data_IF_914472549148
#
_entry.id   IF_914472549148
#
_cell.length_a   1.000
_cell.length_b   1.000
_cell.length_c   1.000
_cell.angle_alpha   90.00
_cell.angle_beta   90.00
_cell.angle_gamma   90.00
#
_symmetry.space_group_name_H-M   'P 1'
#
loop_
_entity.id
_entity.type
_entity.pdbx_description
1 polymer ?
#
# COMPACT_ATOMS: atom_id res chain seq x y z
N UNK A 1 -10.84 13.69 37.73
CA UNK A 1 -11.79 12.80 37.35
C UNK A 1 -10.99 11.61 37.28
N UNK A 2 -10.75 10.33 38.03
CA UNK A 2 -9.55 9.13 37.64
C UNK A 2 -11.00 8.30 36.93
N UNK A 3 -10.82 8.28 35.15
CA UNK A 3 -11.73 7.20 34.74
C UNK A 3 -11.00 5.71 35.38
N UNK A 4 -12.37 4.93 35.32
CA UNK A 4 -11.91 3.79 36.09
C UNK A 4 -10.99 2.75 35.28
N UNK A 5 -10.22 1.69 35.90
CA UNK A 5 -9.36 0.96 34.79
C UNK A 5 -10.56 0.15 33.96
N UNK A 6 -11.37 0.05 33.88
CA UNK A 6 -12.56 -0.61 32.74
C UNK A 6 -12.60 -0.18 31.44
N UNK A 7 -12.65 1.47 31.55
CA UNK A 7 -12.77 2.42 30.17
C UNK A 7 -11.39 2.13 29.65
N UNK A 8 -10.31 2.33 30.45
CA UNK A 8 -8.84 2.49 29.79
C UNK A 8 -8.63 1.16 29.20
N UNK A 9 -9.10 -0.03 29.59
CA UNK A 9 -9.16 -1.51 29.08
C UNK A 9 -10.11 -1.90 28.00
N UNK A 10 -11.06 -1.43 28.12
CA UNK A 10 -12.01 -1.53 26.51
C UNK A 10 -11.76 -0.56 25.62
N UNK A 11 -10.82 0.97 26.12
CA UNK A 11 -10.26 1.80 25.16
C UNK A 11 -9.26 0.78 24.49
N UNK A 12 -8.60 0.25 24.83
CA UNK A 12 -7.25 -0.43 24.40
C UNK A 12 -7.68 -1.59 23.77
N UNK A 13 -8.25 -2.20 23.74
CA UNK A 13 -9.21 -3.06 23.15
C UNK A 13 -9.66 -2.61 21.86
N UNK A 14 -10.27 -1.72 21.74
CA UNK A 14 -11.29 -0.95 20.82
C UNK A 14 -9.89 -0.47 19.91
N UNK A 15 -9.04 0.08 20.28
CA UNK A 15 -8.12 0.74 19.33
C UNK A 15 -7.17 -0.43 18.94
N UNK A 16 -7.27 -1.10 19.18
CA UNK A 16 -6.20 -2.51 19.16
C UNK A 16 -6.61 -3.25 17.55
N UNK A 17 -7.96 -2.78 17.22
CA UNK A 17 -9.07 -3.38 16.13
C UNK A 17 -8.77 -2.43 15.14
N UNK A 18 -8.74 -3.01 13.97
CA UNK A 18 -8.70 -2.42 12.48
C UNK A 18 -9.79 -1.30 12.53
N UNK A 19 -11.43 -1.79 12.72
CA UNK A 19 -12.37 -0.82 13.13
C UNK A 19 -11.95 0.10 14.23
N UNK A 20 -11.69 -0.07 15.00
CA UNK A 20 -11.12 1.27 16.21
C UNK A 20 -9.86 2.15 15.81
N UNK A 21 -8.41 1.41 15.11
CA UNK A 21 -7.85 2.51 14.47
C UNK A 21 -8.51 3.47 13.31
N UNK A 22 -9.24 2.79 12.38
CA UNK A 22 -10.29 3.80 11.52
C UNK A 22 -10.80 4.96 12.10
N UNK A 23 -11.79 4.50 13.11
CA UNK A 23 -11.95 5.83 13.75
C UNK A 23 -11.31 6.69 14.38
N UNK A 24 -10.30 6.23 14.85
CA UNK A 24 -9.58 7.08 15.29
C UNK A 24 -8.78 8.27 14.34
N UNK A 25 -8.45 7.66 13.26
CA UNK A 25 -7.74 8.36 11.95
C UNK A 25 -8.70 9.22 11.57
N UNK A 26 -10.11 8.64 10.99
CA UNK A 26 -11.17 9.43 10.81
C UNK A 26 -11.40 10.69 11.88
N UNK A 27 -10.83 10.34 13.06
CA UNK A 27 -11.38 11.84 14.18
C UNK A 27 -9.88 12.68 13.95
N UNK A 28 -8.94 11.41 13.46
CA UNK A 28 -7.07 12.97 13.76
C UNK A 28 -7.46 13.12 12.26
N UNK A 29 -7.90 13.20 11.43
CA UNK A 29 -7.94 13.70 9.95
C UNK A 29 -6.94 13.14 9.12
N UNK A 30 -6.16 11.87 9.74
CA UNK A 30 -4.83 11.18 8.88
C UNK A 30 -5.57 10.04 8.29
N UNK A 31 -5.97 10.37 6.94
CA UNK A 31 -7.03 8.99 5.81
C UNK A 31 -6.13 8.00 5.71
N UNK A 32 -4.56 7.52 6.12
CA UNK A 32 -4.13 6.19 5.94
C UNK A 32 -5.08 5.56 6.81
N UNK A 33 -5.86 4.45 6.25
CA UNK A 33 -5.81 3.41 7.35
C UNK A 33 -4.98 2.38 7.26
N UNK A 34 -4.72 1.95 8.44
CA UNK A 34 -3.86 0.85 8.66
C UNK A 34 -3.98 -0.24 8.48
N UNK A 35 -5.50 -0.73 8.11
CA UNK A 35 -5.28 -2.23 6.93
C UNK A 35 -4.55 -1.60 5.89
N UNK A 36 -4.19 -0.60 5.12
CA UNK A 36 -3.65 -0.55 4.03
C UNK A 36 -1.93 -0.99 3.85
N UNK A 37 -1.81 -1.83 3.09
CA UNK A 37 0.18 -2.13 3.19
C UNK A 37 0.76 -1.07 2.74
N UNK A 38 1.75 -0.71 3.28
CA UNK A 38 2.64 0.23 3.02
C UNK A 38 4.18 -0.28 2.72
N UNK A 39 5.11 -0.69 2.27
CA UNK A 39 6.15 -1.01 2.10
C UNK A 39 6.90 -0.06 0.53
N UNK A 40 8.30 -0.38 0.63
CA UNK A 40 9.21 0.21 -0.60
C UNK A 40 9.28 -1.04 -1.01
N UNK A 41 9.71 -0.25 -2.85
CA UNK A 41 9.66 -1.36 -3.90
C UNK A 41 10.84 -1.04 -4.03
N UNK A 42 11.62 -2.51 -4.29
CA UNK A 42 12.85 -1.60 -4.83
C UNK A 42 13.61 -2.52 -6.54
N UNK A 43 13.76 -1.89 -7.52
CA UNK A 43 14.20 -2.54 -8.96
C UNK A 43 15.44 -3.31 -8.64
N UNK A 44 15.46 -4.80 -8.52
CA UNK A 44 16.13 -5.73 -8.92
C UNK A 44 16.75 -6.09 -10.16
N UNK A 45 16.18 -5.17 -11.29
CA UNK A 45 16.40 -5.05 -12.79
C UNK A 45 15.46 -3.79 -13.51
N UNK A 46 15.77 -2.76 -14.38
CA UNK A 46 15.37 -1.89 -14.77
C UNK A 46 13.48 -2.24 -14.94
N UNK A 47 12.47 -1.79 -14.24
CA UNK A 47 11.32 -1.47 -14.60
C UNK A 47 10.51 -2.92 -13.77
N UNK A 48 11.92 -3.67 -13.35
CA UNK A 48 10.75 -4.80 -12.19
C UNK A 48 11.47 -5.06 -10.68
N UNK A 49 10.36 -4.30 -10.05
CA UNK A 49 10.37 -3.89 -8.99
C UNK A 49 9.81 -5.11 -7.87
N UNK A 50 10.86 -4.96 -6.57
CA UNK A 50 10.19 -5.68 -5.44
C UNK A 50 10.01 -5.28 -4.66
N UNK A 51 8.64 -5.20 -4.12
CA UNK A 51 8.54 -4.44 -2.74
C UNK A 51 8.19 -5.66 -1.39
N UNK A 52 8.66 -5.42 -0.17
CA UNK A 52 8.20 -5.71 0.58
C UNK A 52 7.30 -5.04 1.73
N UNK A 53 5.99 -5.59 2.23
CA UNK A 53 5.12 -4.25 3.22
C UNK A 53 4.92 -4.83 4.73
N UNK A 54 4.50 -3.72 5.03
CA UNK A 54 4.46 -4.01 6.62
C UNK A 54 2.87 -3.76 6.95
N UNK A 55 2.32 -4.26 7.29
CA UNK A 55 2.41 -5.89 7.61
C UNK A 55 2.35 -6.61 5.97
N UNK A 56 3.08 -7.70 6.13
CA UNK A 56 3.37 -8.45 4.78
C UNK A 56 1.91 -9.24 4.06
N UNK A 57 1.68 -8.88 2.68
CA UNK A 57 0.28 -9.25 2.06
C UNK A 57 0.91 -10.67 1.80
N UNK A 58 -0.38 -11.86 2.56
CA UNK A 58 -0.22 -13.22 2.25
C UNK A 58 -1.28 -13.65 1.14
N UNK A 59 -1.77 -12.73 0.63
CA UNK A 59 -2.99 -12.37 -0.60
C UNK A 59 -3.05 -11.52 -1.37
N UNK A 60 -3.13 -11.64 -2.66
CA UNK A 60 -3.78 -10.49 -3.18
C UNK A 60 -5.14 -11.05 -4.07
N UNK A 61 -6.28 -9.57 -3.41
CA UNK A 61 -7.35 -9.73 -4.05
C UNK A 61 -7.85 -8.55 -4.65
N UNK A 62 -8.58 -8.60 -5.25
CA UNK A 62 -9.43 -7.18 -5.95
C UNK A 62 -9.57 -5.97 -5.17
N UNK A 63 -9.23 -4.99 -5.47
CA UNK A 63 -9.29 -3.29 -5.33
C UNK A 63 -8.79 -4.11 -3.63
N UNK A 64 -7.32 -4.72 -3.13
CA UNK A 64 -6.70 -4.34 -2.24
C UNK A 64 -5.76 -3.23 -2.70
N UNK A 65 -5.24 -2.17 -2.02
CA UNK A 65 -4.59 -1.06 -2.08
C UNK A 65 -3.94 -1.00 -0.68
N UNK A 66 -2.76 -0.36 -1.92
CA UNK A 66 -1.56 -0.35 -0.78
C UNK A 66 -0.76 0.66 -1.28
N UNK A 67 0.28 1.71 -0.60
CA UNK A 67 1.19 2.54 -1.18
C UNK A 67 2.68 2.38 -0.73
N UNK A 68 3.16 2.79 -2.39
CA UNK A 68 4.46 2.12 -2.07
C UNK A 68 5.61 3.60 -2.68
N UNK A 69 6.36 3.76 -1.81
CA UNK A 69 7.64 4.24 -2.27
C UNK A 69 8.75 4.00 -2.78
N UNK A 70 8.64 4.06 -4.21
CA UNK A 70 9.90 3.40 -5.24
C UNK A 70 11.46 3.67 -5.29
N UNK A 71 12.32 2.66 -5.21
CA UNK A 71 13.63 3.07 -5.02
C UNK A 71 14.62 3.53 -6.23
N UNK A 72 13.73 3.17 -7.11
CA UNK A 72 14.09 4.04 -8.43
C UNK A 72 13.12 4.10 -9.59
N UNK A 73 13.44 5.35 -10.52
CA UNK A 73 12.79 5.76 -11.39
C UNK A 73 12.53 4.33 -12.76
N UNK A 74 11.42 4.83 -12.94
CA UNK A 74 11.10 3.98 -14.09
C UNK A 74 11.54 4.18 -15.60
N UNK A 75 11.99 3.43 -16.24
CA UNK A 75 12.49 3.28 -17.65
C UNK A 75 11.12 2.81 -19.01
N UNK A 76 10.42 2.56 -18.64
CA UNK A 76 9.30 1.94 -19.38
C UNK A 76 8.02 0.97 -18.26
N UNK A 77 7.70 -0.07 -19.63
CA UNK A 77 6.50 -0.86 -18.43
C UNK A 77 7.40 -1.36 -17.76
N UNK A 78 6.45 -1.30 -16.64
CA UNK A 78 7.26 -1.87 -14.78
C UNK A 78 5.88 -2.92 -14.63
N UNK A 79 6.95 -3.88 -13.80
CA UNK A 79 5.90 -4.85 -13.00
C UNK A 79 6.46 -4.44 -11.32
N UNK A 80 5.52 -4.89 -10.61
CA UNK A 80 5.77 -5.05 -8.62
C UNK A 80 5.13 -6.60 -8.34
N UNK A 81 6.54 -7.38 -8.00
CA UNK A 81 6.11 -7.92 -6.87
C UNK A 81 5.65 -7.91 -5.52
N UNK A 82 4.90 -8.36 -5.09
CA UNK A 82 4.63 -7.61 -3.56
C UNK A 82 5.26 -9.12 -2.39
N UNK A 83 5.39 -9.10 -1.74
CA UNK A 83 6.12 -9.85 -0.64
C UNK A 83 6.21 -11.41 -1.28
N UNK A 84 6.34 -11.57 -2.78
CA UNK A 84 6.68 -12.80 -3.30
C UNK A 84 5.44 -13.25 -3.84
N UNK A 85 4.38 -12.68 -4.14
CA UNK A 85 3.50 -12.99 -4.26
C UNK A 85 2.76 -13.42 -5.91
N UNK A 86 4.24 -12.90 -6.43
CA UNK A 86 4.03 -12.77 -8.13
C UNK A 86 4.17 -11.54 -8.53
N UNK A 87 4.77 -11.77 -9.95
CA UNK A 87 5.39 -10.28 -10.83
C UNK A 87 3.80 -9.79 -11.34
N UNK A 88 3.08 -8.75 -11.12
CA UNK A 88 2.18 -7.90 -11.78
C UNK A 88 2.29 -6.52 -12.59
N UNK A 89 2.00 -6.54 -13.91
CA UNK A 89 2.42 -5.58 -14.55
C UNK A 89 1.66 -4.27 -13.91
N UNK A 90 2.51 -3.02 -13.80
CA UNK A 90 1.75 -1.85 -13.71
C UNK A 90 1.04 -0.84 -14.68
N UNK A 91 -0.08 -0.70 -14.41
CA UNK A 91 -0.96 0.43 -15.70
C UNK A 91 -0.86 1.85 -15.01
N UNK A 92 -1.34 2.80 -15.79
CA UNK A 92 -1.64 3.92 -15.37
C UNK A 92 -2.95 3.96 -16.35
N UNK A 93 -4.32 4.82 -15.82
CA UNK A 93 -5.24 5.04 -16.59
C UNK A 93 -5.87 4.05 -17.04
N UNK A 94 -5.97 2.45 -16.00
CA UNK A 94 -7.20 1.80 -16.95
C UNK A 94 -6.32 0.27 -17.28
N UNK A 95 -5.44 1.09 -18.28
CA UNK A 95 -4.83 -0.17 -19.67
C UNK A 95 -3.67 0.22 -20.30
N UNK A 96 -3.32 1.50 -19.51
CA UNK A 96 -2.07 2.54 -20.71
C UNK A 96 -0.85 1.66 -19.79
N UNK A 97 0.09 0.87 -20.53
CA UNK A 97 1.55 0.44 -19.75
C UNK A 97 2.27 2.24 -19.50
N UNK A 98 3.12 1.87 -18.31
CA UNK A 98 3.95 2.71 -17.78
C UNK A 98 4.95 2.98 -18.98
N UNK A 99 5.02 4.81 -19.46
CA UNK A 99 6.15 4.73 -19.64
C UNK A 99 7.34 5.68 -18.67
N UNK A 100 8.65 5.49 -19.41
CA UNK A 100 9.91 6.32 -18.78
C UNK A 100 9.19 7.44 -17.90
N UNK A 101 9.96 7.30 -16.57
CA UNK A 101 9.47 8.08 -15.32
C UNK A 101 8.39 8.38 -15.38
N UNK A 102 6.97 7.77 -15.46
CA UNK A 102 6.30 7.71 -15.17
C UNK A 102 6.22 6.89 -13.27
N UNK A 103 6.79 6.80 -13.27
CA UNK A 103 7.69 6.29 -11.87
C UNK A 103 8.33 6.93 -10.98
N UNK A 104 8.86 8.32 -10.33
CA UNK A 104 9.64 8.80 -9.95
C UNK A 104 10.27 7.81 -8.49
N UNK A 105 11.66 7.86 -8.52
CA UNK A 105 12.58 7.24 -7.17
C UNK A 105 12.12 8.29 -6.39
N UNK A 106 11.36 7.66 -5.50
CA UNK A 106 11.91 8.06 -3.71
C UNK A 106 10.11 8.76 -3.15
N UNK A 107 9.05 8.49 -4.46
CA UNK A 107 7.56 9.33 -4.58
C UNK A 107 6.85 7.85 -4.13
N UNK A 108 6.06 8.63 -3.11
CA UNK A 108 5.29 7.38 -2.65
C UNK A 108 3.93 7.73 -3.74
N UNK A 109 3.96 6.22 -4.22
CA UNK A 109 2.36 6.12 -4.76
C UNK A 109 1.35 4.85 -4.31
N UNK A 110 0.26 5.73 -5.10
CA UNK A 110 -1.10 4.58 -4.55
C UNK A 110 -1.11 3.34 -5.52
N UNK A 111 -0.94 2.05 -4.89
CA UNK A 111 -1.60 1.04 -6.34
C UNK A 111 -2.76 0.63 -6.11
N UNK A 112 -3.58 0.11 -6.82
CA UNK A 112 -4.95 -0.70 -6.75
C UNK A 112 -4.54 -2.04 -7.47
N UNK A 113 -5.08 -2.94 -6.88
CA UNK A 113 -4.68 -4.26 -7.54
C UNK A 113 -6.33 -4.53 -8.52
N UNK A 114 -5.94 -4.68 -9.68
CA UNK A 114 -7.22 -5.03 -10.61
C UNK A 114 -7.89 -6.42 -10.90
N UNK A 115 -6.84 -7.32 -9.80
CA UNK A 115 -7.13 -8.50 -10.09
C UNK A 115 -6.09 -9.66 -10.80
N UNK A 116 -5.70 -8.91 -11.87
CA UNK A 116 -4.61 -9.50 -12.60
C UNK A 116 -3.60 -8.33 -13.28
N UNK A 117 -3.30 -7.27 -12.40
CA UNK A 117 -2.61 -6.52 -12.79
C UNK A 117 -2.60 -5.10 -11.29
N UNK A 118 -1.57 -4.23 -11.48
CA UNK A 118 -1.63 -3.12 -10.33
C UNK A 118 -2.15 -1.82 -11.08
N UNK A 119 -2.92 -1.16 -10.73
CA UNK A 119 -3.26 0.39 -11.39
C UNK A 119 -2.72 1.44 -10.21
N UNK A 120 -1.62 2.61 -11.07
CA UNK A 120 -1.06 3.12 -10.35
C UNK A 120 -1.66 4.49 -10.37
N UNK A 121 -2.18 4.87 -9.39
CA UNK A 121 -2.47 6.73 -9.12
C UNK A 121 -0.97 7.88 -8.13
N UNK A 122 -1.56 8.72 -8.15
CA UNK A 122 -1.14 9.86 -7.99
C UNK A 122 -1.98 9.78 -6.67
#
# INVERSE_FOLDING_TARGET
>A
MKFSPSLTKRLVEVLGTREGYELINRIRGNSINPADAKGRATAAVANTYVGTFNPPLTSLVKYDHIYVDFASTNTGAATLNTDGLGAYSIYKQGNVELAAADIDINVIYSLIFAGASWQITL
#
